data_IF_648196845527
#
_entry.id   IF_648196845527
#
_cell.length_a   1.000
_cell.length_b   1.000
_cell.length_c   1.000
_cell.angle_alpha   90.00
_cell.angle_beta   90.00
_cell.angle_gamma   90.00
#
_symmetry.space_group_name_H-M   'P 1'
#
loop_
_entity.id
_entity.type
_entity.pdbx_description
1 polymer ?
#
# COMPACT_ATOMS: atom_id res chain seq x y z
N UNK A 1 -29.56 8.36 3.18
CA UNK A 1 -29.35 10.25 1.86
C UNK A 1 -29.37 10.83 3.65
N UNK A 2 -30.24 10.92 4.54
CA UNK A 2 -30.40 12.48 5.53
C UNK A 2 -29.04 12.37 6.07
N UNK A 3 -28.19 11.46 6.33
CA UNK A 3 -27.34 11.47 7.80
C UNK A 3 -26.12 11.74 6.73
N UNK A 4 -25.92 11.95 5.25
CA UNK A 4 -24.70 12.58 4.84
C UNK A 4 -24.58 13.58 4.42
N UNK A 5 -26.25 13.92 4.31
CA UNK A 5 -26.19 15.60 4.01
C UNK A 5 -25.92 16.16 5.74
N UNK A 6 -26.61 16.05 6.28
CA UNK A 6 -26.44 16.39 7.82
C UNK A 6 -24.50 16.65 7.35
N UNK A 7 -24.29 15.72 7.72
CA UNK A 7 -22.54 15.52 8.04
C UNK A 7 -21.78 16.15 7.07
N UNK A 8 -22.47 16.86 5.78
CA UNK A 8 -21.89 17.65 4.68
C UNK A 8 -21.88 18.98 5.11
N UNK A 9 -23.01 19.54 5.89
CA UNK A 9 -23.21 20.79 6.71
C UNK A 9 -22.69 20.88 7.64
N UNK A 10 -22.94 20.03 8.84
CA UNK A 10 -21.26 19.99 9.70
C UNK A 10 -20.31 20.11 9.51
N UNK A 11 -19.68 19.84 7.91
CA UNK A 11 -18.23 19.92 7.44
C UNK A 11 -17.83 20.98 6.74
N UNK A 12 -19.11 22.00 6.37
CA UNK A 12 -18.76 23.01 5.78
C UNK A 12 -19.39 24.62 6.79
N UNK A 13 -18.03 25.43 6.18
CA UNK A 13 -17.84 26.25 6.99
C UNK A 13 -18.42 27.36 6.60
N UNK A 14 -18.37 27.63 5.53
CA UNK A 14 -19.19 28.66 4.33
C UNK A 14 -17.58 29.01 3.89
N UNK A 15 -16.50 28.80 3.78
CA UNK A 15 -15.33 28.65 3.08
C UNK A 15 -14.79 27.39 1.55
N UNK A 16 -13.89 28.32 1.37
CA UNK A 16 -13.54 27.44 -0.16
C UNK A 16 -12.79 26.21 0.22
N UNK A 17 -12.35 26.34 1.86
CA UNK A 17 -10.90 25.57 2.22
C UNK A 17 -11.80 24.37 2.75
N UNK A 18 -13.31 24.35 3.22
CA UNK A 18 -13.88 23.56 3.56
C UNK A 18 -14.24 22.41 2.82
N UNK A 19 -14.58 23.17 1.54
CA UNK A 19 -14.50 22.07 0.29
C UNK A 19 -13.11 21.57 -0.13
N UNK A 20 -12.54 21.69 0.49
CA UNK A 20 -11.14 20.82 0.27
C UNK A 20 -11.23 19.36 1.31
N UNK A 21 -10.77 18.70 0.26
CA UNK A 21 -10.44 16.64 1.29
C UNK A 21 -9.30 17.00 1.83
N UNK A 22 -9.30 17.16 3.30
CA UNK A 22 -8.17 17.02 3.92
C UNK A 22 -7.94 15.31 3.85
N UNK A 23 -6.25 15.30 3.76
CA UNK A 23 -5.45 14.28 3.45
C UNK A 23 -5.62 13.39 5.00
N UNK A 24 -6.25 12.05 4.65
CA UNK A 24 -6.59 11.41 5.42
C UNK A 24 -5.21 10.64 5.53
N UNK A 25 -4.95 11.01 7.20
CA UNK A 25 -4.04 9.58 7.42
C UNK A 25 -4.51 8.28 6.93
N UNK A 26 -3.51 7.61 6.54
CA UNK A 26 -3.51 6.29 5.42
C UNK A 26 -3.54 5.49 6.69
N UNK A 27 -4.26 4.51 6.87
CA UNK A 27 -3.69 3.22 7.78
C UNK A 27 -2.24 3.17 7.67
N UNK A 28 -1.65 3.14 9.02
CA UNK A 28 -0.31 2.81 9.34
C UNK A 28 0.01 1.22 8.43
N UNK A 29 1.55 1.41 8.12
CA UNK A 29 2.36 0.42 7.72
C UNK A 29 2.31 -0.77 8.79
N UNK A 30 1.98 -2.39 8.10
CA UNK A 30 2.37 -3.41 9.33
C UNK A 30 3.99 -3.28 8.85
N UNK A 31 4.41 -3.27 7.77
CA UNK A 31 6.09 -3.54 7.00
C UNK A 31 6.78 -2.24 7.26
N UNK A 32 7.66 -2.27 7.63
CA UNK A 32 8.54 -1.25 7.20
C UNK A 32 9.25 -1.12 5.71
N UNK A 33 9.91 -0.25 5.68
CA UNK A 33 10.14 0.02 4.17
C UNK A 33 11.14 -0.55 3.76
N UNK A 34 12.02 -0.97 5.15
CA UNK A 34 13.23 -2.30 4.81
C UNK A 34 12.64 -3.36 4.91
N UNK A 35 11.99 -3.80 5.35
CA UNK A 35 11.25 -4.98 5.28
C UNK A 35 10.65 -5.58 4.28
N UNK A 36 9.45 -4.53 3.42
CA UNK A 36 9.41 -4.45 2.16
C UNK A 36 10.11 -4.86 1.42
N UNK A 37 11.30 -4.09 1.26
CA UNK A 37 12.17 -3.90 0.11
C UNK A 37 13.26 -5.48 0.55
N UNK A 38 13.27 -6.22 1.59
CA UNK A 38 13.80 -7.15 1.30
C UNK A 38 13.25 -8.41 1.09
N UNK A 39 12.13 -8.76 2.37
CA UNK A 39 11.20 -9.37 2.14
C UNK A 39 10.21 -9.42 1.06
N UNK A 40 10.04 -8.58 -0.10
CA UNK A 40 9.63 -8.96 -1.15
C UNK A 40 10.21 -7.70 -2.83
N UNK A 41 10.60 -7.05 -2.32
CA UNK A 41 11.43 -6.65 -3.50
C UNK A 41 12.80 -7.07 -4.23
N UNK A 42 13.44 -7.92 -3.19
CA UNK A 42 14.71 -8.44 -3.89
C UNK A 42 13.87 -10.00 -3.72
N UNK A 43 13.14 -10.59 -3.20
CA UNK A 43 12.92 -12.11 -3.46
C UNK A 43 12.06 -11.97 -4.97
N UNK A 44 11.02 -11.10 -5.20
CA UNK A 44 10.12 -11.03 -6.60
C UNK A 44 11.69 -10.59 -7.77
N UNK A 45 12.44 -10.10 -7.16
CA UNK A 45 14.01 -9.64 -8.29
C UNK A 45 14.14 -11.19 -8.32
N UNK A 46 14.76 -11.93 -7.27
CA UNK A 46 15.79 -13.42 -7.55
C UNK A 46 14.62 -14.01 -8.35
N UNK A 47 13.76 -14.10 -7.98
CA UNK A 47 12.60 -14.87 -8.73
C UNK A 47 12.57 -14.89 -10.00
N UNK A 48 12.46 -13.46 -10.86
CA UNK A 48 12.04 -13.01 -11.91
C UNK A 48 13.55 -13.49 -12.70
N UNK A 49 14.53 -12.77 -12.18
CA UNK A 49 16.18 -13.47 -12.79
C UNK A 49 16.17 -14.81 -13.56
N UNK A 50 15.32 -15.65 -12.68
CA UNK A 50 15.06 -17.06 -12.66
C UNK A 50 14.27 -17.83 -13.74
N UNK A 51 13.57 -16.84 -14.26
CA UNK A 51 12.44 -16.81 -15.20
C UNK A 51 10.92 -17.30 -14.44
N UNK A 52 10.94 -17.25 -13.23
CA UNK A 52 9.71 -17.55 -13.05
C UNK A 52 8.65 -17.18 -12.54
N UNK A 53 7.72 -17.20 -12.93
CA UNK A 53 6.51 -16.19 -12.45
C UNK A 53 6.24 -16.24 -11.10
N UNK A 54 6.18 -14.78 -10.69
CA UNK A 54 5.56 -14.86 -9.04
C UNK A 54 4.47 -14.31 -8.74
N UNK A 55 3.29 -15.36 -8.10
CA UNK A 55 2.35 -14.60 -7.88
C UNK A 55 2.45 -13.95 -6.05
N UNK A 56 1.40 -12.89 -5.40
CA UNK A 56 1.13 -12.71 -4.60
C UNK A 56 1.00 -13.86 -3.20
N UNK A 57 0.95 -14.79 -3.22
CA UNK A 57 0.98 -16.10 -2.60
C UNK A 57 2.01 -16.24 -1.99
N UNK A 58 2.79 -16.84 -2.96
CA UNK A 58 4.27 -17.51 -2.69
C UNK A 58 5.18 -16.11 -2.08
N UNK A 59 5.15 -14.95 -2.23
CA UNK A 59 5.12 -13.61 -1.72
C UNK A 59 4.85 -13.53 0.02
N UNK A 60 3.53 -13.65 0.01
CA UNK A 60 2.79 -13.46 1.65
C UNK A 60 3.47 -14.84 2.34
N UNK A 61 4.22 -16.39 1.51
CA UNK A 61 4.40 -17.44 2.41
C UNK A 61 6.30 -17.23 2.51
N UNK A 62 6.36 -16.37 1.94
CA UNK A 62 8.18 -16.11 2.02
C UNK A 62 8.15 -15.27 3.33
N UNK A 63 7.07 -13.83 2.86
CA UNK A 63 7.56 -12.67 4.22
C UNK A 63 7.26 -13.34 5.37
N UNK A 64 6.04 -14.03 5.92
CA UNK A 64 5.27 -15.18 6.68
C UNK A 64 6.41 -15.81 7.24
N UNK A 65 7.50 -16.81 6.44
CA UNK A 65 8.18 -17.67 7.12
C UNK A 65 9.69 -16.64 7.45
N UNK A 66 9.77 -15.61 6.88
CA UNK A 66 10.97 -14.78 7.25
C UNK A 66 10.64 -13.85 8.29
N UNK A 67 9.77 -13.58 8.36
CA UNK A 67 9.14 -12.49 9.86
C UNK A 67 8.53 -13.44 10.79
N UNK A 68 8.50 -14.75 11.03
CA UNK A 68 7.87 -15.45 11.88
C UNK A 68 6.33 -14.62 11.91
N UNK A 69 5.35 -14.26 11.81
CA UNK A 69 4.30 -13.26 11.70
C UNK A 69 3.14 -13.52 10.28
N UNK A 70 1.93 -13.54 10.70
CA UNK A 70 0.82 -13.15 9.61
C UNK A 70 0.83 -12.18 9.06
N UNK A 71 0.83 -12.36 8.10
CA UNK A 71 0.09 -10.85 7.25
C UNK A 71 -0.68 -11.16 6.17
N UNK A 72 -1.82 -10.03 6.64
CA UNK A 72 -2.92 -10.09 5.21
C UNK A 72 -2.35 -10.30 3.52
N UNK A 73 -2.89 -10.66 2.75
CA UNK A 73 -2.88 -10.81 1.49
C UNK A 73 -2.76 -9.03 1.23
N UNK A 74 -4.30 -8.33 1.58
CA UNK A 74 -4.34 -7.08 1.32
C UNK A 74 -3.62 -6.22 1.45
N UNK A 75 -2.71 -6.68 2.78
CA UNK A 75 -1.02 -5.41 2.93
C UNK A 75 0.06 -5.73 1.95
N UNK A 76 -0.16 -6.83 1.59
CA UNK A 76 0.75 -7.61 0.10
C UNK A 76 0.84 -7.11 -0.44
N UNK A 77 -0.37 -6.81 -1.36
CA UNK A 77 -1.00 -6.38 -2.45
C UNK A 77 -0.46 -4.66 -2.67
N UNK A 78 -1.14 -4.56 -1.36
CA UNK A 78 -1.04 -2.55 -1.09
C UNK A 78 0.44 -2.21 -1.17
N UNK A 79 1.18 -3.20 -0.73
CA UNK A 79 2.86 -2.70 -0.91
C UNK A 79 3.14 -2.72 -2.36
N UNK A 80 2.98 -3.82 -2.70
CA UNK A 80 3.67 -4.05 -4.37
C UNK A 80 3.07 -3.08 -5.08
N UNK A 81 1.50 -2.42 -5.42
CA UNK A 81 0.33 -1.33 -6.10
C UNK A 81 1.65 0.03 -5.50
N UNK A 82 1.80 0.02 -4.27
CA UNK A 82 2.42 1.72 -4.41
C UNK A 82 4.18 1.64 -4.40
N UNK A 83 4.77 0.49 -4.40
CA UNK A 83 5.76 0.62 -5.12
C UNK A 83 6.09 0.18 -6.26
N UNK A 84 5.17 -0.12 -6.91
CA UNK A 84 5.71 -0.08 -8.59
C UNK A 84 5.07 0.83 -9.56
N UNK A 85 4.05 1.89 -8.65
CA UNK A 85 3.66 3.19 -8.91
C UNK A 85 4.80 4.07 -8.40
N UNK A 86 5.59 3.85 -7.18
CA UNK A 86 6.67 4.86 -6.82
C UNK A 86 7.76 4.06 -8.11
N UNK A 87 8.22 3.34 -8.24
CA UNK A 87 9.11 3.12 -9.32
C UNK A 87 9.18 3.67 -11.02
N UNK A 88 7.37 3.39 -11.17
CA UNK A 88 7.00 4.18 -12.58
C UNK A 88 7.16 5.89 -12.69
N UNK A 89 7.09 6.47 -11.10
CA UNK A 89 7.20 7.97 -11.09
C UNK A 89 8.35 8.21 -11.18
N UNK A 90 9.37 7.39 -10.91
CA UNK A 90 10.74 7.28 -10.61
C UNK A 90 11.33 7.26 -12.20
N UNK A 91 10.67 6.96 -13.04
CA UNK A 91 11.62 6.22 -14.00
C UNK A 91 10.98 7.46 -15.23
N UNK A 92 9.52 8.19 -14.84
CA UNK A 92 8.99 9.28 -15.91
C UNK A 92 9.60 10.92 -15.72
N UNK A 93 10.57 10.73 -14.69
CA UNK A 93 11.42 12.17 -14.02
C UNK A 93 13.03 11.86 -14.22
#
# INVERSE_FOLDING_TARGET
>A
GHMLIKRWYRQWDGTVQSLNRKSRNGRPRTLSKEEVKHYKLDFVKIMNSQYKSVNYRMVKSHVETSLNRTEPLSNIQRYGKKNVALNAEKLMN
#
